data_IF_882146443406
#
_entry.id   IF_882146443406
#
_cell.length_a   1.000
_cell.length_b   1.000
_cell.length_c   1.000
_cell.angle_alpha   90.00
_cell.angle_beta   90.00
_cell.angle_gamma   90.00
#
_symmetry.space_group_name_H-M   'P 1'
#
loop_
_entity.id
_entity.type
_entity.pdbx_description
1 polymer ?
#
# COMPACT_ATOMS: atom_id res chain seq x y z
N UNK A 1 20.67 -48.10 9.08
CA UNK A 1 19.58 -49.69 8.89
C UNK A 1 18.67 -49.55 9.79
N UNK A 2 17.33 -49.35 8.69
CA UNK A 2 15.94 -50.16 8.93
C UNK A 2 15.24 -48.81 9.27
N UNK A 3 13.43 -49.01 8.85
CA UNK A 3 13.07 -49.72 8.17
C UNK A 3 11.57 -48.95 8.06
N UNK A 4 10.90 -49.62 6.63
CA UNK A 4 9.35 -48.90 6.57
C UNK A 4 8.53 -49.43 7.48
N UNK A 5 7.26 -48.75 7.51
CA UNK A 5 6.01 -49.20 7.78
C UNK A 5 5.15 -47.80 7.62
N UNK A 6 4.47 -47.67 6.16
CA UNK A 6 3.10 -48.46 5.83
C UNK A 6 1.72 -48.19 7.00
N UNK A 7 1.55 -47.63 7.28
CA UNK A 7 -0.49 -47.72 7.75
C UNK A 7 -0.97 -46.81 6.79
N UNK A 8 -2.29 -47.63 6.33
CA UNK A 8 -2.91 -47.43 5.00
C UNK A 8 -4.66 -47.45 5.78
N UNK A 9 -5.54 -46.85 5.09
CA UNK A 9 -7.14 -46.23 5.34
C UNK A 9 -7.38 -46.59 6.30
N UNK A 10 -8.78 -46.64 6.77
CA UNK A 10 -10.33 -45.69 5.80
C UNK A 10 -10.89 -44.24 6.91
N UNK A 11 -11.95 -44.05 6.51
CA UNK A 11 -13.14 -43.94 6.00
C UNK A 11 -13.17 -42.09 6.13
N UNK A 12 -13.91 -42.37 4.70
CA UNK A 12 -15.10 -41.60 4.01
C UNK A 12 -16.12 -41.02 4.76
N UNK A 13 -16.37 -39.70 4.31
CA UNK A 13 -18.10 -39.03 4.25
C UNK A 13 -18.04 -38.42 3.21
N UNK A 14 -18.69 -38.90 2.29
CA UNK A 14 -18.99 -38.08 0.67
C UNK A 14 -19.89 -37.16 1.12
N UNK A 15 -19.17 -35.74 0.40
CA UNK A 15 -20.31 -34.50 0.12
C UNK A 15 -19.92 -34.53 -1.23
N UNK A 16 -20.70 -35.43 -2.25
CA UNK A 16 -21.23 -35.13 -3.48
C UNK A 16 -21.55 -34.24 -3.34
N UNK A 17 -21.19 -32.49 -4.08
CA UNK A 17 -21.68 -32.01 -4.79
C UNK A 17 -21.59 -31.53 -6.19
N UNK A 18 -22.61 -32.16 -6.42
CA UNK A 18 -22.99 -31.87 -8.05
C UNK A 18 -22.56 -31.04 -8.84
N UNK A 19 -21.78 -31.10 -10.22
CA UNK A 19 -21.54 -30.38 -11.00
C UNK A 19 -22.09 -30.08 -12.24
N UNK A 20 -22.67 -28.86 -12.99
CA UNK A 20 -23.23 -28.49 -13.85
C UNK A 20 -24.71 -27.76 -13.50
N UNK A 21 -24.81 -26.73 -13.40
CA UNK A 21 -25.96 -25.81 -13.77
C UNK A 21 -25.05 -24.39 -14.17
N UNK A 22 -25.95 -24.88 -15.76
CA UNK A 22 -25.49 -23.80 -16.66
C UNK A 22 -26.08 -22.11 -15.81
N UNK A 23 -25.34 -20.80 -16.13
CA UNK A 23 -25.76 -19.86 -16.12
C UNK A 23 -26.15 -19.34 -17.07
N UNK A 24 -27.33 -19.98 -17.80
CA UNK A 24 -27.97 -19.30 -19.29
C UNK A 24 -29.77 -19.26 -18.93
N UNK A 25 -30.18 -19.52 -17.56
CA UNK A 25 -31.17 -19.51 -17.43
C UNK A 25 -31.86 -18.02 -16.59
N UNK A 26 -31.20 -17.45 -15.58
CA UNK A 26 -31.76 -16.77 -14.38
C UNK A 26 -31.57 -15.14 -14.70
N UNK A 27 -31.96 -14.81 -16.41
CA UNK A 27 -31.05 -13.63 -16.45
C UNK A 27 -32.90 -13.09 -17.56
N UNK A 28 -33.93 -13.97 -17.45
CA UNK A 28 -35.16 -13.88 -18.26
C UNK A 28 -36.38 -13.48 -17.68
N UNK A 29 -36.56 -13.88 -16.77
CA UNK A 29 -38.10 -13.94 -15.93
C UNK A 29 -37.99 -12.47 -15.27
N UNK A 30 -37.41 -11.35 -14.79
CA UNK A 30 -37.46 -10.35 -14.49
C UNK A 30 -37.59 -8.98 -15.26
N UNK A 31 -38.47 -9.28 -17.06
CA UNK A 31 -38.57 -8.51 -17.62
C UNK A 31 -40.17 -7.43 -17.84
N UNK A 32 -40.99 -8.97 -16.92
CA UNK A 32 -43.01 -8.15 -16.74
C UNK A 32 -43.28 -7.66 -15.98
N UNK A 33 -42.84 -7.10 -15.06
CA UNK A 33 -43.15 -5.89 -14.03
C UNK A 33 -42.71 -4.36 -14.52
N UNK A 34 -42.83 -3.45 -15.41
CA UNK A 34 -43.01 -2.36 -15.95
C UNK A 34 -44.04 -1.78 -14.62
N UNK A 35 -44.39 -2.26 -13.65
CA UNK A 35 -44.69 -1.19 -12.49
C UNK A 35 -43.48 -0.30 -12.18
N UNK A 36 -43.82 0.88 -12.56
CA UNK A 36 -42.79 2.46 -12.18
C UNK A 36 -42.86 2.23 -10.87
N UNK A 37 -41.62 1.12 -10.61
CA UNK A 37 -41.25 1.30 -9.19
C UNK A 37 -40.24 2.77 -9.31
N UNK A 38 -40.59 3.50 -8.72
CA UNK A 38 -39.74 4.70 -8.34
C UNK A 38 -38.68 4.39 -7.27
N UNK A 39 -37.33 4.37 -7.52
CA UNK A 39 -36.27 4.27 -6.85
C UNK A 39 -36.63 4.57 -5.32
N UNK A 40 -36.56 4.23 -3.99
CA UNK A 40 -36.76 4.62 -2.78
C UNK A 40 -35.78 5.78 -2.05
N UNK A 41 -35.24 6.23 -2.86
CA UNK A 41 -33.99 7.45 -2.98
C UNK A 41 -34.58 8.09 -3.94
N UNK A 42 -34.65 10.04 -3.41
CA UNK A 42 -34.17 10.73 -4.09
C UNK A 42 -32.05 11.88 -4.46
N UNK A 43 -32.38 12.17 -5.43
CA UNK A 43 -30.98 12.72 -5.07
C UNK A 43 -30.77 13.47 -3.96
N UNK A 44 -31.35 14.02 -3.20
CA UNK A 44 -31.33 14.51 -2.01
C UNK A 44 -30.70 13.88 -0.97
N UNK A 45 -31.49 12.34 -1.04
CA UNK A 45 -30.82 11.72 0.06
C UNK A 45 -29.61 11.39 -0.37
N UNK A 46 -29.25 11.21 -1.71
CA UNK A 46 -27.73 10.96 -1.56
C UNK A 46 -26.85 12.26 -1.11
N UNK A 47 -27.31 13.43 -1.72
CA UNK A 47 -26.81 15.01 -1.04
C UNK A 47 -26.57 14.93 0.27
N UNK A 48 -27.83 14.19 1.15
CA UNK A 48 -27.57 14.59 2.87
C UNK A 48 -26.56 13.56 3.13
N UNK A 49 -26.61 12.24 3.26
CA UNK A 49 -25.79 11.38 2.83
C UNK A 49 -24.16 11.76 2.89
N UNK A 50 -24.04 12.37 1.67
CA UNK A 50 -22.59 12.86 1.48
C UNK A 50 -22.26 13.30 1.98
N UNK A 51 -22.96 14.95 2.29
CA UNK A 51 -22.81 15.63 3.70
C UNK A 51 -22.17 15.20 5.10
N UNK A 52 -23.23 13.90 5.74
CA UNK A 52 -23.20 13.10 6.80
C UNK A 52 -21.79 12.74 6.65
N UNK A 53 -21.01 12.07 5.53
CA UNK A 53 -19.83 11.73 5.20
C UNK A 53 -18.61 12.13 5.06
N UNK A 54 -19.11 13.50 4.93
CA UNK A 54 -18.07 14.69 4.75
C UNK A 54 -17.56 15.43 6.39
N UNK A 55 -18.73 15.10 7.19
CA UNK A 55 -18.90 15.79 8.57
C UNK A 55 -17.99 14.50 9.41
N UNK A 56 -18.33 13.17 8.93
CA UNK A 56 -17.53 12.30 9.80
C UNK A 56 -16.03 11.85 9.34
N UNK A 57 -15.66 12.38 8.17
CA UNK A 57 -14.63 12.68 7.81
C UNK A 57 -13.44 13.34 8.38
N UNK A 58 -13.97 14.56 8.25
CA UNK A 58 -13.69 15.44 9.09
C UNK A 58 -13.26 15.03 10.70
N UNK A 59 -14.62 14.70 11.12
CA UNK A 59 -13.91 13.58 12.58
C UNK A 59 -13.16 13.15 12.61
N UNK A 60 -13.32 11.89 12.11
CA UNK A 60 -12.47 10.88 12.11
C UNK A 60 -10.85 11.75 12.20
N UNK A 61 -10.84 12.22 10.56
CA UNK A 61 -9.30 12.91 10.74
C UNK A 61 -8.81 13.85 12.34
N UNK A 62 -9.80 14.08 12.96
CA UNK A 62 -9.42 14.45 14.11
C UNK A 62 -8.92 13.86 14.92
N UNK A 63 -9.39 12.78 15.01
CA UNK A 63 -9.37 11.31 16.13
C UNK A 63 -7.64 11.38 16.19
N UNK A 64 -7.65 11.33 17.23
CA UNK A 64 -5.86 11.45 18.04
C UNK A 64 -5.76 9.80 18.09
N UNK A 65 -4.86 9.07 17.68
CA UNK A 65 -4.55 7.79 18.67
C UNK A 65 -3.79 7.66 19.93
N UNK A 66 -3.97 7.03 20.95
CA UNK A 66 -3.11 6.86 22.24
C UNK A 66 -1.22 6.82 21.53
N UNK A 67 -0.72 7.66 22.36
CA UNK A 67 0.65 7.31 22.60
C UNK A 67 1.01 5.89 22.83
N UNK A 68 1.77 5.28 21.58
CA UNK A 68 2.18 4.25 21.54
C UNK A 68 3.55 3.94 22.51
N UNK A 69 3.38 3.28 23.26
CA UNK A 69 4.54 3.00 24.02
C UNK A 69 5.18 1.34 23.61
N UNK A 70 4.66 1.11 22.95
CA UNK A 70 5.05 -1.05 22.67
C UNK A 70 4.82 -1.15 21.43
N UNK A 71 5.48 -1.89 20.57
CA UNK A 71 5.09 -3.03 19.43
C UNK A 71 5.63 -4.08 19.23
N UNK A 72 5.08 -4.66 18.42
CA UNK A 72 4.79 -6.50 18.42
C UNK A 72 6.05 -7.06 17.42
N UNK A 73 6.83 -7.54 17.54
CA UNK A 73 7.97 -8.25 16.42
C UNK A 73 8.40 -9.33 17.32
N UNK A 74 8.12 -10.60 17.44
CA UNK A 74 8.21 -11.78 17.87
C UNK A 74 7.84 -11.74 19.52
N UNK A 75 7.65 -10.55 19.99
CA UNK A 75 7.50 -10.72 20.95
C UNK A 75 6.92 -9.14 21.03
N UNK A 76 6.42 -8.75 22.67
CA UNK A 76 6.55 -7.14 22.65
C UNK A 76 7.96 -6.04 23.24
N UNK A 77 7.95 -5.74 22.72
CA UNK A 77 9.08 -4.51 22.74
C UNK A 77 8.66 -2.91 23.33
N UNK A 78 9.09 -2.43 23.89
CA UNK A 78 9.01 -1.46 24.51
C UNK A 78 10.03 -0.17 23.94
N UNK A 79 9.28 1.13 23.99
CA UNK A 79 9.88 2.32 22.93
C UNK A 79 10.46 3.03 24.30
N UNK A 80 11.18 3.89 24.03
CA UNK A 80 12.23 3.79 22.73
C UNK A 80 12.67 2.16 23.20
N UNK A 81 13.59 1.08 21.85
CA UNK A 81 14.00 0.51 21.73
C UNK A 81 15.44 1.01 21.67
N UNK A 82 16.73 0.85 22.87
CA UNK A 82 17.79 1.85 22.57
C UNK A 82 18.72 1.05 22.31
N UNK A 83 19.59 1.18 21.02
CA UNK A 83 21.11 0.35 20.93
C UNK A 83 21.74 -0.41 22.27
N UNK A 84 21.23 -0.87 22.88
CA UNK A 84 21.36 -1.87 24.21
C UNK A 84 22.61 -3.04 23.42
N UNK A 85 23.82 -3.65 23.95
CA UNK A 85 24.80 -4.19 23.68
C UNK A 85 23.68 -5.64 23.74
N UNK A 86 22.99 -5.80 24.30
CA UNK A 86 22.45 -7.09 23.43
C UNK A 86 21.88 -7.11 22.55
N UNK A 87 21.92 -6.33 21.81
CA UNK A 87 22.20 -6.94 20.06
C UNK A 87 23.43 -6.72 19.62
N UNK A 88 24.35 -6.38 20.07
CA UNK A 88 25.47 -5.33 19.35
C UNK A 88 27.02 -7.20 20.05
N UNK A 89 26.00 -7.38 21.41
CA UNK A 89 27.49 -8.80 21.31
C UNK A 89 27.31 -10.37 20.88
N UNK A 90 25.93 -10.42 20.15
CA UNK A 90 25.39 -11.62 19.62
C UNK A 90 25.64 -11.62 18.10
N UNK A 91 26.53 -11.69 17.55
CA UNK A 91 26.74 -11.36 15.83
C UNK A 91 26.09 -11.03 15.26
N UNK A 92 26.84 -8.98 14.55
CA UNK A 92 26.78 -8.77 13.77
C UNK A 92 26.25 -9.13 12.67
N UNK A 93 25.01 -9.47 12.64
CA UNK A 93 24.73 -10.72 11.23
C UNK A 93 25.55 -10.08 9.96
N UNK A 94 26.55 -10.59 9.33
CA UNK A 94 26.76 -10.31 8.36
C UNK A 94 26.18 -10.25 7.47
N UNK A 95 25.41 -8.71 6.83
CA UNK A 95 24.15 -8.45 6.02
C UNK A 95 24.98 -8.87 4.53
N UNK A 96 24.19 -10.08 4.30
CA UNK A 96 24.25 -10.58 2.77
C UNK A 96 23.80 -9.34 1.42
N UNK A 97 24.54 -9.52 0.83
CA UNK A 97 24.60 -8.43 -0.24
C UNK A 97 22.92 -8.31 -0.56
N UNK A 98 22.34 -9.31 -0.72
CA UNK A 98 20.93 -9.73 -1.13
C UNK A 98 19.98 -8.49 -0.51
N UNK A 99 20.18 -8.87 0.92
CA UNK A 99 19.42 -8.04 2.02
C UNK A 99 20.46 -6.51 1.88
N UNK A 100 21.22 -6.26 1.31
CA UNK A 100 21.70 -5.06 1.21
C UNK A 100 21.22 -4.20 0.36
N UNK A 101 20.94 -5.00 -0.69
CA UNK A 101 20.19 -4.75 -2.30
C UNK A 101 18.60 -4.14 -1.95
N UNK A 102 18.04 -4.85 -1.04
CA UNK A 102 16.78 -4.82 -0.47
C UNK A 102 16.84 -3.51 0.09
N UNK A 103 17.60 -3.45 1.41
CA UNK A 103 17.91 -2.33 1.98
C UNK A 103 18.00 -0.97 1.59
N UNK A 104 18.90 -1.05 0.79
CA UNK A 104 18.90 0.51 -0.16
C UNK A 104 17.66 0.64 -0.87
N UNK A 105 17.08 -0.06 -1.56
CA UNK A 105 15.93 0.27 -2.30
C UNK A 105 14.88 0.29 -1.72
N UNK A 106 14.89 -0.07 -0.51
CA UNK A 106 13.53 0.27 1.03
C UNK A 106 13.95 1.38 1.41
N UNK A 107 15.09 1.86 1.50
CA UNK A 107 15.60 3.45 1.97
C UNK A 107 15.52 4.28 0.72
N UNK A 108 15.78 4.11 -0.77
CA UNK A 108 15.37 4.93 -1.66
C UNK A 108 14.03 5.37 -1.18
N UNK A 109 13.03 4.58 -1.11
CA UNK A 109 11.91 5.02 -1.11
C UNK A 109 11.35 5.78 0.49
N UNK A 110 11.58 4.90 1.05
CA UNK A 110 11.17 5.37 2.88
C UNK A 110 11.88 6.03 3.38
N UNK A 111 13.21 6.43 3.06
CA UNK A 111 14.51 6.22 4.02
C UNK A 111 15.01 7.55 3.70
N UNK A 112 15.27 8.53 5.21
CA UNK A 112 15.62 9.85 4.76
C UNK A 112 17.16 10.14 5.70
N UNK A 113 18.20 10.94 4.72
CA UNK A 113 19.44 11.37 5.19
C UNK A 113 19.14 12.45 5.52
N UNK A 114 19.66 12.79 7.01
CA UNK A 114 19.79 14.31 7.39
C UNK A 114 20.73 14.83 8.10
N UNK A 115 21.20 16.15 7.91
CA UNK A 115 22.12 16.65 9.55
C UNK A 115 21.34 16.18 10.90
N UNK A 116 21.96 16.60 12.29
CA UNK A 116 21.19 16.57 13.12
C UNK A 116 21.04 18.08 13.45
N UNK A 117 20.44 18.47 14.19
CA UNK A 117 19.88 20.15 14.64
C UNK A 117 21.13 20.52 15.43
N UNK A 118 21.59 21.41 15.08
CA UNK A 118 22.82 22.33 15.45
C UNK A 118 24.38 21.86 14.88
N UNK A 119 24.15 20.82 13.80
CA UNK A 119 25.64 20.39 13.12
C UNK A 119 25.89 19.58 14.19
N UNK A 120 26.23 18.96 14.85
CA UNK A 120 26.20 17.77 16.07
C UNK A 120 26.84 16.97 14.78
N UNK A 121 25.96 16.78 14.05
CA UNK A 121 26.15 15.50 13.20
C UNK A 121 25.31 15.05 12.26
N UNK A 122 24.96 13.57 11.39
CA UNK A 122 24.30 13.19 10.52
C UNK A 122 23.34 12.21 11.36
N UNK A 123 22.25 11.96 10.82
CA UNK A 123 21.31 10.85 10.86
C UNK A 123 20.77 10.38 9.52
N UNK A 124 20.93 8.89 10.02
CA UNK A 124 19.89 7.98 9.09
C UNK A 124 18.47 7.37 9.69
N UNK A 125 17.41 8.32 8.67
CA UNK A 125 15.98 7.35 9.49
C UNK A 125 15.03 6.51 8.28
N UNK A 126 14.35 5.80 9.07
CA UNK A 126 13.31 4.84 8.48
C UNK A 126 12.15 5.42 9.21
N UNK A 127 11.02 5.84 8.85
CA UNK A 127 9.63 5.56 9.86
C UNK A 127 8.60 4.73 8.96
N UNK A 128 8.04 3.55 9.82
CA UNK A 128 6.89 2.82 9.10
C UNK A 128 6.25 2.86 10.41
N UNK A 129 4.70 2.25 9.94
CA UNK A 129 3.18 2.15 10.99
C UNK A 129 3.82 0.92 11.53
N UNK A 130 3.78 0.86 13.26
CA UNK A 130 4.44 -0.23 13.86
C UNK A 130 3.91 -1.46 13.81
N UNK A 131 3.11 -1.83 12.78
CA UNK A 131 2.32 -2.89 12.33
C UNK A 131 3.32 -3.54 11.07
N UNK A 132 4.12 -2.71 11.14
CA UNK A 132 5.08 -3.10 9.91
C UNK A 132 6.79 -3.26 10.72
N UNK A 133 6.44 -3.49 11.66
CA UNK A 133 8.20 -3.28 12.24
C UNK A 133 8.83 -4.17 11.60
N UNK A 134 8.60 -5.06 10.80
CA UNK A 134 9.54 -6.03 10.44
C UNK A 134 10.90 -5.61 9.62
N UNK A 135 10.44 -4.45 9.33
CA UNK A 135 11.50 -3.69 8.40
C UNK A 135 12.56 -3.01 9.16
N UNK A 136 12.19 -2.08 9.84
CA UNK A 136 12.55 -1.28 11.16
C UNK A 136 13.33 -2.39 11.90
N UNK A 137 12.96 -3.12 12.34
CA UNK A 137 13.86 -4.26 12.86
C UNK A 137 15.19 -4.35 12.41
N UNK A 138 15.02 -4.74 10.76
CA UNK A 138 16.49 -4.94 10.09
C UNK A 138 17.27 -4.54 9.55
N UNK A 139 16.27 -3.15 9.83
CA UNK A 139 17.80 -2.08 9.91
C UNK A 139 18.36 -1.43 11.18
N UNK A 140 17.52 -2.01 12.46
CA UNK A 140 18.16 -1.93 14.06
C UNK A 140 19.09 -2.94 13.51
N UNK A 141 18.83 -4.30 13.49
CA UNK A 141 19.63 -5.55 13.50
C UNK A 141 21.01 -5.08 12.66
N UNK A 142 20.84 -4.67 11.70
CA UNK A 142 21.86 -4.66 10.27
C UNK A 142 22.97 -3.46 10.78
N UNK A 143 22.27 -2.62 11.37
CA UNK A 143 23.03 -0.77 11.41
C UNK A 143 23.40 -0.24 12.71
N UNK A 144 22.41 -1.24 13.77
CA UNK A 144 22.37 -0.77 15.16
C UNK A 144 21.51 0.30 15.14
N UNK A 145 21.55 1.00 16.16
CA UNK A 145 20.44 2.69 15.99
C UNK A 145 19.44 2.26 17.24
N UNK A 146 18.57 3.14 17.41
CA UNK A 146 17.69 3.47 18.64
C UNK A 146 15.84 3.24 17.44
N UNK A 147 14.94 2.46 18.02
CA UNK A 147 13.73 2.65 17.63
C UNK A 147 12.99 3.84 18.39
N UNK A 148 12.43 4.69 17.72
CA UNK A 148 11.64 5.75 18.43
C UNK A 148 10.27 6.16 18.34
N UNK A 149 9.67 6.09 18.84
CA UNK A 149 7.97 6.87 18.32
C UNK A 149 7.91 7.98 17.95
N UNK A 150 7.37 7.89 16.39
CA UNK A 150 7.76 9.36 15.51
C UNK A 150 6.34 9.93 15.52
N UNK A 151 5.51 9.54 15.36
CA UNK A 151 4.17 10.40 15.75
C UNK A 151 2.79 9.44 16.19
N UNK A 152 1.86 10.15 17.14
CA UNK A 152 0.73 9.21 17.36
C UNK A 152 -0.14 8.72 16.01
N UNK A 153 -0.57 9.56 14.76
CA UNK A 153 -1.35 8.79 14.22
C UNK A 153 -2.83 9.67 14.47
N UNK A 154 -3.47 9.76 13.48
CA UNK A 154 -4.21 10.40 13.31
C UNK A 154 -5.42 9.74 12.29
N UNK A 155 -6.96 9.93 12.90
CA UNK A 155 -7.94 9.02 12.18
C UNK A 155 -7.37 7.78 11.84
N UNK A 156 -7.48 7.36 10.46
CA UNK A 156 -6.59 6.38 9.64
C UNK A 156 -5.30 5.63 9.68
N UNK A 157 -4.24 7.71 10.08
CA UNK A 157 -3.21 7.41 9.81
C UNK A 157 -3.08 6.44 10.85
N UNK A 158 -2.44 5.31 11.25
CA UNK A 158 -1.73 4.56 12.62
C UNK A 158 -0.50 5.14 12.91
N UNK A 159 -0.10 4.99 14.18
CA UNK A 159 0.92 5.53 14.64
C UNK A 159 2.36 4.87 13.85
N UNK A 160 3.34 5.65 14.05
CA UNK A 160 4.41 5.51 12.95
C UNK A 160 5.54 5.16 14.49
N UNK A 161 6.44 4.13 14.17
CA UNK A 161 8.06 4.28 14.92
C UNK A 161 8.75 4.47 13.70
N UNK A 162 10.27 4.87 14.00
CA UNK A 162 11.57 5.42 12.98
C UNK A 162 12.67 4.67 13.89
N UNK A 163 13.04 3.66 13.01
CA UNK A 163 14.57 3.68 12.98
C UNK A 163 15.31 5.18 13.13
N UNK A 164 16.36 5.07 13.81
CA UNK A 164 17.33 5.86 13.47
C UNK A 164 18.69 5.89 14.13
N UNK A 165 19.46 6.31 13.31
CA UNK A 165 21.35 5.76 13.67
C UNK A 165 21.68 7.33 13.43
N UNK A 166 22.88 7.48 14.53
CA UNK A 166 23.71 8.74 14.19
C UNK A 166 25.09 9.08 14.47
N UNK A 167 25.62 9.53 14.20
CA UNK A 167 27.13 9.69 14.69
C UNK A 167 28.19 8.14 13.55
N UNK A 168 29.04 7.94 14.39
CA UNK A 168 29.62 6.75 13.33
C UNK A 168 28.69 5.78 12.55
N UNK A 169 28.01 5.56 13.95
CA UNK A 169 26.81 4.02 13.03
C UNK A 169 26.11 4.94 11.60
N UNK A 170 26.04 6.08 11.71
CA UNK A 170 24.95 6.51 10.46
C UNK A 170 26.11 6.24 9.47
N UNK A 171 27.36 7.01 9.75
CA UNK A 171 28.29 7.11 8.57
C UNK A 171 29.06 5.69 7.91
N UNK A 172 29.06 4.75 8.47
CA UNK A 172 29.08 3.46 8.28
C UNK A 172 27.78 3.06 7.53
N UNK A 173 26.59 2.97 8.31
CA UNK A 173 25.79 2.55 7.21
C UNK A 173 25.21 3.29 5.92
N UNK A 174 25.75 4.67 5.80
CA UNK A 174 25.41 5.08 4.80
C UNK A 174 26.54 5.10 3.90
N UNK A 175 27.54 4.60 4.48
CA UNK A 175 28.25 4.14 2.74
C UNK A 175 28.50 2.66 2.61
N UNK A 176 28.02 1.74 3.33
CA UNK A 176 26.91 0.21 2.68
C UNK A 176 25.86 0.61 1.96
N UNK A 177 24.68 1.67 2.60
CA UNK A 177 23.77 1.59 1.31
C UNK A 177 24.03 2.58 0.23
N UNK A 178 25.40 3.39 0.28
CA UNK A 178 25.52 4.72 -0.90
C UNK A 178 26.14 3.55 -2.11
N UNK A 179 26.76 2.57 -1.88
CA UNK A 179 27.22 1.34 -2.78
C UNK A 179 26.04 1.16 -3.44
N UNK A 180 25.18 1.19 -3.02
CA UNK A 180 23.50 0.03 -3.65
C UNK A 180 22.91 1.08 -4.20
N UNK A 181 22.62 2.00 -2.86
CA UNK A 181 21.62 3.12 -3.39
C UNK A 181 21.69 4.04 -4.34
N UNK A 182 20.63 4.13 -5.27
CA UNK A 182 20.29 4.71 -6.38
C UNK A 182 20.10 6.42 -6.39
N UNK A 183 18.84 6.53 -5.96
CA UNK A 183 18.37 8.13 -6.02
C UNK A 183 18.65 8.76 -4.52
N UNK A 184 19.05 7.86 -3.41
CA UNK A 184 19.61 8.68 -2.03
C UNK A 184 20.92 8.46 -2.13
N UNK A 185 21.96 7.79 -3.30
CA UNK A 185 23.07 7.59 -3.24
C UNK A 185 24.07 9.14 -2.82
N UNK A 186 23.49 10.12 -3.32
CA UNK A 186 24.67 11.28 -3.30
C UNK A 186 24.52 12.01 -1.41
N UNK A 187 23.62 12.00 -1.32
CA UNK A 187 23.04 12.39 0.25
C UNK A 187 23.66 11.39 1.22
N UNK A 188 23.42 10.01 0.59
CA UNK A 188 24.29 8.84 1.51
C UNK A 188 25.84 9.16 1.61
N UNK A 189 26.32 9.26 0.46
CA UNK A 189 27.96 9.95 0.48
C UNK A 189 28.59 11.09 0.82
N UNK A 190 27.34 12.35 1.28
CA UNK A 190 27.40 13.60 2.24
C UNK A 190 27.64 12.73 3.75
N UNK A 191 26.27 11.77 3.84
CA UNK A 191 26.62 11.22 5.49
C UNK A 191 27.52 10.47 5.51
N UNK A 192 28.50 9.53 5.05
CA UNK A 192 29.32 8.49 5.18
C UNK A 192 30.42 9.81 5.01
N UNK A 193 30.80 10.76 4.54
CA UNK A 193 32.10 11.82 4.53
C UNK A 193 31.86 12.55 5.45
N UNK A 194 30.92 12.69 6.80
CA UNK A 194 30.30 13.94 7.64
C UNK A 194 31.73 14.35 7.81
N UNK A 195 32.06 15.68 8.06
CA UNK A 195 33.44 16.06 8.20
C UNK A 195 33.19 16.29 9.75
N UNK A 196 34.87 16.18 10.44
CA UNK A 196 34.56 16.95 11.99
C UNK A 196 34.91 18.14 11.80
N UNK A 197 35.12 18.91 10.81
CA UNK A 197 35.11 20.65 11.00
C UNK A 197 33.87 20.74 10.97
N UNK A 198 33.59 22.04 12.19
CA UNK A 198 32.15 22.79 12.22
C UNK A 198 32.00 23.49 10.66
N UNK A 199 32.75 24.29 10.01
CA UNK A 199 32.06 24.90 8.69
C UNK A 199 31.95 24.19 7.77
N UNK A 200 32.84 22.81 7.59
CA UNK A 200 32.11 22.08 6.22
C UNK A 200 31.02 21.40 6.84
N UNK A 201 30.70 21.13 7.80
CA UNK A 201 29.49 20.68 8.40
C UNK A 201 27.88 21.17 7.93
N UNK A 202 28.29 22.74 8.41
CA UNK A 202 27.34 23.69 7.51
C UNK A 202 27.31 23.38 5.99
N UNK A 203 28.04 23.55 5.63
CA UNK A 203 27.95 23.40 3.35
C UNK A 203 27.46 22.34 3.18
N UNK A 204 27.67 20.97 3.84
CA UNK A 204 27.33 19.88 3.76
C UNK A 204 25.73 19.46 4.30
N UNK A 205 25.11 20.46 5.37
CA UNK A 205 24.18 20.51 5.59
C UNK A 205 23.07 20.95 4.68
N UNK A 206 24.24 22.43 4.07
CA UNK A 206 22.69 22.84 2.85
C UNK A 206 22.92 22.29 1.55
N UNK A 207 24.16 21.36 1.44
CA UNK A 207 24.19 20.09 -0.05
C UNK A 207 22.79 19.18 0.39
N UNK A 208 23.04 18.44 1.34
CA UNK A 208 21.54 17.84 1.81
C UNK A 208 20.45 18.00 1.90
N UNK A 209 20.25 19.21 2.02
CA UNK A 209 18.89 20.57 1.93
C UNK A 209 18.81 20.29 0.56
N UNK A 210 19.73 20.90 -0.39
CA UNK A 210 19.12 21.05 -1.69
C UNK A 210 19.24 19.85 -2.31
N UNK A 211 19.90 18.86 -1.68
CA UNK A 211 19.60 17.31 -2.41
C UNK A 211 18.10 16.68 -2.28
N UNK A 212 17.69 17.30 -0.91
CA UNK A 212 16.30 16.80 -0.93
C UNK A 212 15.36 17.61 -1.73
N UNK A 213 15.58 18.48 -2.12
CA UNK A 213 14.61 19.47 -2.51
C UNK A 213 14.56 19.54 -4.53
N UNK A 214 15.74 19.12 -4.78
CA UNK A 214 16.52 18.87 -6.26
C UNK A 214 17.33 17.51 -6.24
N UNK A 215 16.94 16.32 -5.99
CA UNK A 215 17.88 15.44 -6.32
C UNK A 215 17.97 15.24 -7.65
N UNK A 216 19.31 14.81 -8.13
CA UNK A 216 20.09 14.92 -9.01
C UNK A 216 19.45 13.92 -10.15
N UNK A 217 19.62 13.60 -11.09
CA UNK A 217 19.34 12.54 -11.89
C UNK A 217 20.04 11.39 -11.63
N UNK A 218 20.01 9.99 -11.53
CA UNK A 218 20.70 8.65 -11.33
C UNK A 218 21.53 8.53 -12.16
N UNK A 219 22.74 8.65 -12.22
CA UNK A 219 23.53 8.02 -13.65
C UNK A 219 23.67 6.87 -14.46
N UNK A 220 23.17 5.88 -13.31
CA UNK A 220 22.88 4.23 -13.86
C UNK A 220 22.26 3.68 -12.50
N UNK A 221 20.77 2.95 -12.66
CA UNK A 221 20.35 2.52 -11.56
C UNK A 221 21.00 0.94 -12.31
N UNK A 222 21.66 0.26 -11.23
CA UNK A 222 22.04 -1.26 -11.44
C UNK A 222 20.68 -1.68 -10.10
N UNK A 223 19.70 -2.11 -11.17
CA UNK A 223 18.35 -2.94 -10.16
C UNK A 223 18.75 -3.84 -10.22
N UNK A 224 18.56 -4.56 -8.92
CA UNK A 224 18.27 -5.97 -9.30
C UNK A 224 17.10 -6.83 -8.45
N UNK A 225 16.40 -7.31 -8.58
CA UNK A 225 15.11 -8.15 -8.06
C UNK A 225 14.96 -7.70 -6.77
N UNK A 226 16.25 -8.02 -5.84
CA UNK A 226 15.81 -7.27 -4.40
C UNK A 226 15.65 -6.06 -3.98
N UNK A 227 16.85 -5.25 -4.85
CA UNK A 227 16.52 -3.70 -4.62
C UNK A 227 15.02 -3.60 -5.28
N UNK A 228 14.81 -3.67 -6.27
CA UNK A 228 12.80 -3.62 -6.43
C UNK A 228 12.06 -4.15 -6.02
N UNK A 229 12.09 -5.57 -4.75
CA UNK A 229 11.32 -5.19 -3.47
C UNK A 229 11.13 -4.63 -2.72
N UNK A 230 12.85 -4.51 -2.04
CA UNK A 230 12.57 -3.57 -1.47
C UNK A 230 11.73 -2.41 -1.86
N UNK A 231 12.24 -1.71 -2.72
CA UNK A 231 12.03 -0.07 -3.74
C UNK A 231 10.44 -0.36 -3.66
N UNK A 232 9.83 -1.83 -3.84
CA UNK A 232 8.38 -1.88 -3.96
C UNK A 232 7.55 -1.85 -2.52
N UNK A 233 8.22 -2.24 -1.48
CA UNK A 233 7.74 -2.64 -0.29
C UNK A 233 7.73 -1.10 0.40
N UNK A 234 8.45 -0.09 0.07
CA UNK A 234 8.82 1.27 0.06
C UNK A 234 7.39 1.87 -0.67
N UNK A 235 7.39 1.90 -1.94
CA UNK A 235 6.85 2.96 -2.70
C UNK A 235 5.33 2.33 -3.81
N UNK A 236 5.86 0.79 -3.46
CA UNK A 236 4.43 -0.29 -4.30
C UNK A 236 3.01 -0.34 -3.92
N UNK A 237 2.51 -1.01 -4.85
CA UNK A 237 1.08 -0.91 -4.41
C UNK A 237 0.87 -2.21 -5.55
N UNK A 238 -0.21 -2.72 -4.51
CA UNK A 238 -0.82 -4.46 -5.23
C UNK A 238 -2.06 -4.02 -5.13
N UNK A 239 -2.80 -3.80 -6.47
CA UNK A 239 -4.16 -3.58 -6.93
C UNK A 239 -4.54 -4.83 -7.55
N UNK A 240 -6.31 -4.85 -7.21
CA UNK A 240 -6.98 -5.89 -7.99
C UNK A 240 -8.06 -5.09 -8.56
N UNK A 241 -8.38 -5.22 -9.95
CA UNK A 241 -9.46 -4.09 -10.66
C UNK A 241 -10.79 -4.86 -9.62
N UNK A 242 -11.66 -3.69 -9.48
CA UNK A 242 -13.39 -4.31 -8.71
C UNK A 242 -14.11 -4.61 -9.59
N UNK A 243 -13.80 -4.41 -11.24
CA UNK A 243 -14.79 -5.38 -12.15
C UNK A 243 -14.55 -6.56 -12.73
N UNK A 244 -13.04 -6.52 -12.56
CA UNK A 244 -12.50 -7.69 -13.24
C UNK A 244 -11.18 -8.89 -12.50
N UNK A 245 -11.04 -9.94 -12.56
CA UNK A 245 -10.00 -10.61 -12.04
C UNK A 245 -8.61 -10.00 -12.52
N UNK A 246 -8.29 -8.95 -12.82
CA UNK A 246 -7.38 -8.45 -13.12
C UNK A 246 -6.44 -7.94 -11.93
N UNK A 247 -5.32 -8.30 -11.57
CA UNK A 247 -3.96 -7.65 -10.96
C UNK A 247 -3.02 -6.46 -11.87
N UNK A 248 -2.81 -5.60 -10.92
CA UNK A 248 -2.24 -4.35 -11.36
C UNK A 248 -1.11 -3.97 -10.02
N UNK A 249 0.20 -3.89 -10.53
CA UNK A 249 0.93 -3.59 -9.77
C UNK A 249 1.37 -2.31 -10.31
N UNK A 250 1.73 -1.14 -9.47
CA UNK A 250 2.09 0.20 -9.13
C UNK A 250 3.53 0.36 -8.88
N UNK A 251 4.30 1.72 -9.04
CA UNK A 251 4.90 2.12 -8.40
C UNK A 251 4.70 3.72 -8.59
N UNK A 252 4.46 4.53 -7.72
CA UNK A 252 4.80 6.36 -7.35
C UNK A 252 5.78 6.64 -7.31
N UNK A 253 6.47 7.65 -8.18
CA UNK A 253 7.76 8.55 -7.96
C UNK A 253 7.16 9.96 -7.87
N UNK A 254 7.75 11.12 -7.63
CA UNK A 254 8.01 12.79 -8.05
C UNK A 254 8.63 12.77 -9.14
N UNK A 255 9.86 11.96 -9.17
CA UNK A 255 10.94 11.89 -10.09
C UNK A 255 11.02 10.79 -11.37
N UNK A 256 10.85 11.01 -12.46
CA UNK A 256 10.57 9.74 -13.53
C UNK A 256 11.90 8.98 -13.41
N UNK A 257 13.05 9.50 -13.17
CA UNK A 257 14.01 8.39 -13.58
C UNK A 257 14.40 7.05 -12.73
N UNK A 258 13.82 7.16 -11.33
CA UNK A 258 14.06 5.66 -11.13
C UNK A 258 12.58 4.72 -11.69
N UNK A 259 11.66 5.31 -12.12
CA UNK A 259 10.63 4.31 -12.53
C UNK A 259 10.87 3.87 -13.91
N UNK A 260 11.98 4.81 -15.00
CA UNK A 260 12.43 4.54 -16.25
C UNK A 260 13.51 3.46 -15.73
N UNK A 261 14.43 3.40 -14.52
CA UNK A 261 15.44 2.57 -14.67
C UNK A 261 14.74 1.12 -14.07
N UNK A 262 13.55 1.13 -13.40
CA UNK A 262 12.88 0.03 -12.75
C UNK A 262 12.18 -0.50 -14.58
N UNK A 263 11.82 0.37 -14.97
CA UNK A 263 11.17 -0.74 -16.24
C UNK A 263 11.94 -0.53 -17.32
N UNK A 264 13.11 -0.55 -17.95
CA UNK A 264 14.37 -1.07 -18.14
C UNK A 264 15.02 -2.29 -17.95
N UNK A 265 14.74 -2.20 -16.76
CA UNK A 265 15.55 -3.47 -15.99
C UNK A 265 14.36 -4.78 -15.92
N UNK A 266 12.99 -4.12 -15.76
CA UNK A 266 11.88 -5.21 -16.25
C UNK A 266 11.65 -5.58 -17.05
N UNK A 267 12.40 -4.90 -18.48
CA UNK A 267 12.15 -5.41 -20.22
C UNK A 267 13.58 -6.34 -20.22
N UNK A 268 14.38 -5.99 -19.79
CA UNK A 268 15.67 -6.72 -19.50
C UNK A 268 15.67 -8.31 -19.39
N UNK A 269 14.81 -8.08 -18.39
CA UNK A 269 14.75 -9.30 -16.85
C UNK A 269 13.52 -10.06 -17.80
N UNK A 270 12.11 -9.79 -18.42
CA UNK A 270 10.97 -10.11 -18.96
C UNK A 270 10.41 -9.42 -19.94
N UNK A 271 11.27 -10.12 -21.32
CA UNK A 271 11.25 -8.88 -22.61
C UNK A 271 9.70 -8.79 -23.27
N UNK A 272 8.50 -9.32 -22.62
CA UNK A 272 7.06 -9.59 -23.10
C UNK A 272 6.30 -8.84 -21.89
N UNK A 273 6.73 -8.17 -21.02
CA UNK A 273 6.32 -7.75 -19.94
C UNK A 273 5.61 -5.88 -20.61
N UNK A 274 4.36 -6.12 -20.37
CA UNK A 274 3.80 -5.00 -20.67
C UNK A 274 3.62 -4.00 -19.24
N UNK A 275 4.81 -2.94 -19.57
CA UNK A 275 5.33 -1.91 -18.31
C UNK A 275 4.79 -0.68 -19.35
N UNK A 276 4.53 0.33 -18.11
CA UNK A 276 3.87 1.69 -18.67
C UNK A 276 4.46 2.40 -17.72
N UNK A 277 5.36 3.93 -17.77
CA UNK A 277 5.67 4.90 -16.95
C UNK A 277 4.77 6.36 -17.25
N UNK A 278 4.17 6.77 -16.77
CA UNK A 278 2.94 8.20 -17.10
C UNK A 278 2.69 9.16 -16.05
N UNK A 279 2.92 10.49 -16.03
CA UNK A 279 3.06 11.34 -15.27
C UNK A 279 1.21 11.29 -15.12
N UNK A 280 0.94 11.85 -13.56
CA UNK A 280 -0.24 11.84 -13.15
C UNK A 280 -0.34 12.66 -11.96
N UNK A 281 -0.80 14.31 -12.37
CA UNK A 281 -1.00 14.90 -11.47
C UNK A 281 0.89 15.06 -11.14
N UNK A 282 1.05 15.42 -10.00
CA UNK A 282 2.58 16.06 -9.39
C UNK A 282 3.21 14.36 -9.28
N UNK A 283 3.01 13.47 -9.80
CA UNK A 283 4.25 12.48 -9.99
C UNK A 283 3.80 11.16 -11.22
N UNK A 284 4.76 10.75 -11.22
CA UNK A 284 5.23 9.86 -12.05
C UNK A 284 4.63 8.18 -11.61
N UNK A 285 4.26 7.57 -12.50
CA UNK A 285 3.64 6.13 -11.93
C UNK A 285 3.96 4.85 -12.99
N UNK A 286 4.53 4.09 -12.60
CA UNK A 286 5.00 2.48 -13.37
C UNK A 286 3.93 1.79 -12.90
N UNK A 287 3.19 1.32 -14.27
CA UNK A 287 2.47 0.26 -14.12
C UNK A 287 2.75 -1.01 -14.86
N UNK A 288 2.29 -2.08 -14.11
CA UNK A 288 2.40 -3.27 -14.84
C UNK A 288 1.02 -3.91 -14.62
N UNK A 289 0.39 -4.47 -15.70
CA UNK A 289 -0.55 -4.63 -16.11
C UNK A 289 -0.68 -5.95 -16.85
N UNK A 290 -1.48 -6.66 -16.91
CA UNK A 290 -2.03 -8.13 -17.64
C UNK A 290 -1.04 -9.25 -16.81
N UNK A 291 -2.49 -10.32 -16.71
CA UNK A 291 -2.25 -11.71 -15.38
C UNK A 291 -0.79 -11.97 -15.46
N UNK A 292 -0.08 -12.30 -17.07
CA UNK A 292 1.22 -13.17 -16.95
C UNK A 292 2.31 -11.90 -16.38
N UNK A 293 2.31 -10.77 -16.95
CA UNK A 293 3.24 -9.87 -16.32
C UNK A 293 3.12 -9.80 -14.77
N UNK A 294 2.06 -9.20 -14.58
CA UNK A 294 2.04 -9.37 -12.96
C UNK A 294 2.39 -10.67 -11.93
N UNK A 295 2.00 -11.48 -12.65
CA UNK A 295 2.53 -13.39 -11.96
C UNK A 295 3.82 -13.09 -12.25
N UNK A 296 4.49 -12.77 -13.26
CA UNK A 296 6.07 -12.97 -13.50
C UNK A 296 6.85 -12.44 -12.32
N UNK A 297 6.18 -10.98 -12.37
CA UNK A 297 7.10 -9.68 -11.24
C UNK A 297 6.95 -10.01 -9.85
N UNK A 298 5.74 -10.39 -9.41
CA UNK A 298 5.35 -10.71 -7.99
C UNK A 298 6.16 -12.07 -7.59
N UNK A 299 6.15 -13.28 -8.69
CA UNK A 299 7.03 -14.37 -8.63
C UNK A 299 8.44 -13.79 -8.35
N UNK A 300 9.08 -13.63 -9.09
CA UNK A 300 10.46 -12.73 -9.16
C UNK A 300 10.98 -12.39 -7.48
N UNK A 301 9.79 -11.14 -7.81
CA UNK A 301 9.79 -10.45 -6.13
C UNK A 301 9.93 -11.48 -5.01
N UNK A 302 8.75 -11.92 -5.03
CA UNK A 302 8.80 -12.95 -3.70
C UNK A 302 10.33 -14.07 -3.27
N UNK A 303 10.32 -14.38 -4.50
CA UNK A 303 12.13 -15.23 -4.75
C UNK A 303 12.66 -14.07 -3.85
N UNK A 304 12.60 -13.18 -4.77
CA UNK A 304 14.00 -11.70 -3.92
C UNK A 304 13.58 -11.61 -2.72
N UNK A 305 12.07 -11.55 -2.07
CA UNK A 305 12.21 -12.12 -0.77
C UNK A 305 11.55 -10.66 0.17
N UNK A 306 10.54 -9.81 -0.62
CA UNK A 306 9.74 -8.71 0.37
C UNK A 306 9.34 -9.11 1.57
N UNK A 307 9.19 -7.96 2.19
CA UNK A 307 9.63 -8.17 4.26
C UNK A 307 7.70 -7.54 3.94
N UNK A 308 7.38 -6.23 4.03
CA UNK A 308 6.05 -5.92 4.09
C UNK A 308 5.36 -5.91 2.98
N UNK A 309 5.15 -6.38 1.98
CA UNK A 309 4.01 -6.65 0.74
C UNK A 309 4.22 -8.31 0.38
N UNK A 310 4.93 -9.13 1.02
CA UNK A 310 4.83 -10.23 0.88
C UNK A 310 3.81 -11.10 1.26
N UNK A 311 2.68 -10.41 2.19
CA UNK A 311 1.99 -11.50 2.35
C UNK A 311 0.70 -11.31 1.19
N UNK A 312 0.60 -9.79 1.34
CA UNK A 312 -0.34 -9.55 -0.40
C UNK A 312 0.54 -10.05 -1.39
N UNK A 313 1.24 -10.41 -1.82
CA UNK A 313 1.42 -10.62 -3.07
C UNK A 313 1.46 -12.31 -3.32
N UNK A 314 1.61 -13.18 -2.23
CA UNK A 314 1.37 -14.78 -2.29
C UNK A 314 -0.57 -14.40 -2.50
N UNK A 315 -1.29 -13.44 -1.67
CA UNK A 315 -2.47 -13.41 -1.83
C UNK A 315 -2.84 -13.50 -3.35
N UNK A 316 -1.82 -12.57 -3.61
CA UNK A 316 -2.26 -11.75 -5.30
C UNK A 316 -2.10 -12.63 -6.22
N UNK A 317 -1.00 -13.74 -6.28
CA UNK A 317 -0.86 -14.98 -6.74
C UNK A 317 -1.99 -15.53 -7.37
N UNK A 318 -2.97 -16.11 -6.08
CA UNK A 318 -4.02 -16.88 -5.65
C UNK A 318 -4.91 -16.12 -6.77
N UNK A 319 -4.99 -15.08 -7.40
CA UNK A 319 -6.53 -14.79 -8.19
C UNK A 319 -6.44 -15.22 -9.31
N UNK A 320 -7.87 -15.89 -9.50
CA UNK A 320 -8.84 -16.30 -10.65
C UNK A 320 -10.08 -15.76 -10.56
N UNK A 321 -10.57 -15.43 -11.35
CA UNK A 321 -12.57 -15.56 -11.65
C UNK A 321 -12.96 -16.21 -10.61
N UNK A 322 -12.74 -17.01 -10.25
CA UNK A 322 -13.67 -17.95 -8.82
C UNK A 322 -13.19 -17.28 -7.56
N UNK A 323 -11.64 -16.95 -7.23
CA UNK A 323 -11.46 -16.52 -6.02
C UNK A 323 -11.18 -14.94 -5.88
N UNK A 324 -11.81 -13.88 -6.80
CA UNK A 324 -11.72 -12.53 -7.46
C UNK A 324 -12.09 -11.81 -6.01
N UNK A 325 -13.32 -12.15 -5.29
CA UNK A 325 -13.90 -11.35 -4.23
C UNK A 325 -13.34 -11.79 -2.85
N UNK A 326 -12.66 -12.62 -2.70
CA UNK A 326 -12.15 -13.35 -1.50
C UNK A 326 -10.43 -12.45 -1.32
N UNK A 327 -10.18 -12.61 -2.81
CA UNK A 327 -8.63 -12.00 -2.79
C UNK A 327 -8.55 -10.41 -2.81
N UNK A 328 -9.35 -9.75 -3.36
CA UNK A 328 -9.27 -8.71 -3.23
C UNK A 328 -9.75 -8.11 -1.78
N UNK A 329 -10.87 -8.81 -1.04
CA UNK A 329 -11.04 -8.33 0.43
C UNK A 329 -10.36 -8.76 1.38
N UNK A 330 -9.10 -9.75 1.19
CA UNK A 330 -7.79 -10.25 1.70
C UNK A 330 -6.88 -9.45 1.50
N UNK A 331 -6.60 -8.89 0.32
CA UNK A 331 -5.38 -7.63 0.20
C UNK A 331 -5.61 -6.67 0.52
N UNK A 332 -7.02 -6.31 0.34
CA UNK A 332 -7.51 -4.75 1.13
C UNK A 332 -7.50 -4.67 2.60
N UNK A 333 -7.56 -5.64 3.58
CA UNK A 333 -7.07 -6.06 4.94
C UNK A 333 -5.18 -5.86 5.25
N UNK A 334 -4.63 -5.89 3.75
CA UNK A 334 -3.29 -5.60 4.37
C UNK A 334 -3.04 -4.01 3.77
N UNK A 335 -3.63 -4.20 2.54
CA UNK A 335 -3.19 -2.72 2.44
C UNK A 335 -3.72 -1.06 3.29
N UNK A 336 -3.29 0.06 3.06
CA UNK A 336 -2.87 0.97 3.77
C UNK A 336 -4.73 1.49 3.79
N UNK A 337 -4.74 2.16 4.98
CA UNK A 337 -5.99 2.42 4.85
C UNK A 337 -7.05 3.83 4.09
N UNK A 338 -5.91 4.19 3.46
CA UNK A 338 -6.23 5.41 2.51
C UNK A 338 -7.29 5.56 1.29
N UNK A 339 -7.44 4.42 1.10
CA UNK A 339 -8.52 4.14 0.02
C UNK A 339 -9.81 3.31 0.78
N UNK A 340 -9.79 3.14 1.86
CA UNK A 340 -10.97 2.28 2.48
C UNK A 340 -12.19 2.70 2.23
N UNK A 341 -12.90 3.64 2.51
CA UNK A 341 -14.18 4.12 2.55
C UNK A 341 -14.87 4.55 1.35
N UNK A 342 -13.65 4.20 -0.13
CA UNK A 342 -13.72 4.20 -1.19
C UNK A 342 -14.06 3.03 -2.15
N UNK A 343 -13.48 1.63 -1.47
CA UNK A 343 -13.82 0.96 -2.09
C UNK A 343 -14.91 0.14 -2.22
N UNK A 344 -15.57 -0.08 -3.42
CA UNK A 344 -16.97 -1.03 -3.57
C UNK A 344 -17.25 -1.87 -2.72
N UNK A 345 -18.22 -2.44 -2.25
CA UNK A 345 -18.18 -3.79 -2.07
C UNK A 345 -19.11 -4.51 -2.90
N UNK A 346 -19.90 -5.61 -2.55
CA UNK A 346 -19.70 -7.06 -3.60
C UNK A 346 -20.86 -6.07 -4.45
N UNK A 347 -21.86 -5.76 -3.58
CA UNK A 347 -23.22 -5.00 -4.76
C UNK A 347 -22.88 -3.45 -5.62
N UNK A 348 -21.57 -3.30 -4.99
CA UNK A 348 -20.93 -1.76 -5.73
C UNK A 348 -20.41 -2.29 -6.64
N UNK A 349 -19.50 -3.08 -6.73
CA UNK A 349 -18.57 -3.97 -7.93
C UNK A 349 -19.86 -4.34 -9.18
N UNK A 350 -20.79 -5.27 -8.95
CA UNK A 350 -21.51 -5.67 -9.62
C UNK A 350 -22.83 -4.18 -10.45
N UNK A 351 -23.19 -3.49 -9.69
CA UNK A 351 -23.41 -1.93 -9.94
C UNK A 351 -22.83 -0.75 -10.65
N UNK A 352 -20.92 -1.25 -10.62
CA UNK A 352 -19.99 -0.95 -11.47
C UNK A 352 -19.93 -1.19 -12.81
N UNK A 353 -19.83 -3.13 -12.88
CA UNK A 353 -19.90 -3.30 -13.80
C UNK A 353 -21.29 -3.36 -14.61
N UNK A 354 -22.19 -2.91 -14.44
CA UNK A 354 -23.51 -2.84 -14.92
C UNK A 354 -23.59 -1.55 -15.76
N UNK A 355 -23.44 -0.62 -15.07
CA UNK A 355 -22.61 0.77 -15.32
C UNK A 355 -22.02 0.91 -16.70
N UNK A 356 -20.79 0.27 -16.47
CA UNK A 356 -19.67 0.12 -17.91
C UNK A 356 -20.65 -0.99 -18.92
N UNK A 357 -20.95 -1.72 -18.96
CA UNK A 357 -21.81 -2.22 -19.75
C UNK A 357 -22.44 -1.43 -20.76
N UNK A 358 -23.16 -0.65 -20.16
CA UNK A 358 -24.41 -0.16 -20.51
C UNK A 358 -23.85 1.58 -21.37
N UNK A 359 -22.68 1.83 -20.26
CA UNK A 359 -21.68 2.63 -21.28
C UNK A 359 -21.07 2.42 -22.27
N UNK A 360 -20.54 1.31 -22.55
CA UNK A 360 -19.81 0.65 -23.67
C UNK A 360 -20.92 0.60 -24.93
N UNK A 361 -22.20 0.16 -24.70
CA UNK A 361 -23.09 -0.14 -25.64
C UNK A 361 -23.50 1.20 -26.03
N UNK A 362 -23.40 2.38 -25.49
CA UNK A 362 -24.16 4.02 -25.46
C UNK A 362 -22.91 4.09 -26.64
N UNK A 363 -21.76 3.97 -26.62
CA UNK A 363 -20.28 4.21 -27.63
C UNK A 363 -20.40 3.61 -28.79
N UNK A 364 -21.00 1.87 -29.05
CA UNK A 364 -21.23 1.66 -29.93
C UNK A 364 -21.74 2.72 -30.83
N UNK A 365 -20.74 2.17 -32.38
CA UNK A 365 -21.14 3.03 -33.32
C UNK A 365 -22.47 2.01 -33.96
N UNK A 366 -23.65 2.98 -34.17
CA UNK A 366 -24.58 2.52 -35.17
C UNK A 366 -25.68 2.40 -33.75
N UNK A 367 -26.06 2.24 -32.83
CA UNK A 367 -27.18 2.34 -32.05
C UNK A 367 -27.86 3.03 -32.21
N UNK A 368 -29.64 3.21 -32.35
CA UNK A 368 -30.34 3.52 -33.26
C UNK A 368 -30.82 4.87 -32.09
N UNK A 369 -31.44 6.00 -32.46
CA UNK A 369 -31.41 7.30 -31.46
C UNK A 369 -32.31 6.70 -30.37
N UNK A 370 -33.32 6.07 -30.62
CA UNK A 370 -34.19 5.85 -29.32
C UNK A 370 -33.49 4.98 -28.34
N UNK A 371 -32.54 3.76 -28.70
CA UNK A 371 -32.10 2.84 -27.77
C UNK A 371 -31.23 3.74 -27.02
N UNK A 372 -30.22 4.90 -27.46
CA UNK A 372 -29.45 5.41 -27.40
C UNK A 372 -29.96 6.86 -26.35
N UNK A 373 -31.36 7.34 -26.38
CA UNK A 373 -32.01 7.62 -25.43
C UNK A 373 -32.22 7.22 -24.29
N UNK A 374 -32.69 5.78 -24.38
CA UNK A 374 -33.16 4.91 -23.34
C UNK A 374 -31.85 4.38 -22.79
N UNK A 375 -30.62 3.80 -23.36
CA UNK A 375 -29.51 3.67 -22.19
C UNK A 375 -29.15 5.13 -22.00
N UNK A 376 -29.26 6.04 -22.18
CA UNK A 376 -28.88 7.45 -21.36
C UNK A 376 -29.25 7.22 -20.47
N UNK A 377 -30.94 7.10 -20.09
CA UNK A 377 -31.74 7.38 -19.05
C UNK A 377 -31.47 6.11 -18.01
N UNK A 378 -30.92 4.97 -18.87
CA UNK A 378 -30.81 3.56 -17.91
C UNK A 378 -29.66 3.72 -17.16
N UNK A 379 -28.25 4.85 -17.80
CA UNK A 379 -27.12 4.96 -17.41
C UNK A 379 -27.36 6.13 -15.86
N UNK A 380 -28.01 6.87 -16.18
CA UNK A 380 -28.25 7.79 -15.44
C UNK A 380 -29.04 7.60 -13.85
N UNK A 381 -29.78 7.23 -14.22
CA UNK A 381 -30.42 5.85 -13.28
C UNK A 381 -29.73 5.41 -12.21
N UNK A 382 -28.85 4.51 -13.28
CA UNK A 382 -27.97 3.50 -12.49
C UNK A 382 -26.91 4.20 -11.72
N UNK A 383 -26.20 5.36 -12.65
CA UNK A 383 -25.09 5.88 -11.81
C UNK A 383 -25.90 6.79 -10.36
N UNK A 384 -27.22 7.30 -10.57
CA UNK A 384 -27.64 7.92 -9.35
C UNK A 384 -27.95 7.05 -7.97
N UNK A 385 -28.37 5.37 -8.43
CA UNK A 385 -28.34 4.54 -7.31
C UNK A 385 -26.63 4.16 -7.00
N UNK A 386 -25.94 3.94 -7.75
CA UNK A 386 -24.26 3.91 -7.20
C UNK A 386 -24.13 4.65 -6.46
N UNK A 387 -24.02 6.20 -6.72
CA UNK A 387 -23.75 7.37 -5.88
C UNK A 387 -24.36 7.11 -4.82
N UNK A 388 -25.50 6.63 -3.85
CA UNK A 388 -26.37 6.98 -3.01
C UNK A 388 -25.92 5.61 -2.61
N UNK A 389 -26.09 4.16 -3.09
CA UNK A 389 -25.77 2.93 -2.24
C UNK A 389 -23.53 3.40 -2.02
N UNK A 390 -23.30 3.64 -2.68
CA UNK A 390 -21.86 3.94 -1.78
C UNK A 390 -21.31 4.89 -1.20
N UNK A 391 -22.75 5.89 -1.10
CA UNK A 391 -22.49 7.19 -0.03
C UNK A 391 -23.00 6.08 1.78
N UNK A 392 -24.04 5.82 1.25
CA UNK A 392 -24.69 4.52 2.19
C UNK A 392 -23.57 3.72 2.87
N UNK A 393 -22.74 2.88 2.07
CA UNK A 393 -21.33 1.71 2.76
C UNK A 393 -20.85 2.87 3.12
N UNK A 394 -20.09 3.64 2.63
CA UNK A 394 -19.48 5.08 3.56
C UNK A 394 -19.78 5.71 4.54
N UNK A 395 -20.77 6.03 4.82
CA UNK A 395 -21.33 6.44 5.87
C UNK A 395 -21.30 5.29 6.86
N UNK A 396 -22.04 4.01 6.91
CA UNK A 396 -21.75 3.21 7.65
C UNK A 396 -20.41 2.30 8.15
N UNK A 397 -19.46 2.54 7.01
CA UNK A 397 -17.99 2.14 7.68
C UNK A 397 -17.25 3.12 8.37
N UNK A 398 -17.64 3.97 8.21
CA UNK A 398 -16.97 5.86 8.78
C UNK A 398 -17.49 5.62 10.56
N UNK A 399 -18.57 5.44 10.75
CA UNK A 399 -19.57 5.22 12.09
C UNK A 399 -18.60 3.83 12.57
N UNK A 400 -18.50 2.93 11.85
CA UNK A 400 -17.68 1.54 12.46
C UNK A 400 -16.53 1.75 12.78
N UNK A 401 -15.72 2.49 12.08
CA UNK A 401 -14.00 3.00 12.16
C UNK A 401 -13.97 3.97 13.16
N UNK A 402 -14.94 5.35 12.90
CA UNK A 402 -15.02 5.94 14.28
C UNK A 402 -15.29 5.51 15.47
N UNK A 403 -15.81 4.74 15.68
CA UNK A 403 -16.25 3.84 17.08
C UNK A 403 -15.24 2.65 17.43
N UNK A 404 -14.36 1.91 16.49
CA UNK A 404 -13.36 1.20 16.71
C UNK A 404 -12.18 2.13 17.05
N UNK A 405 -11.39 2.92 16.98
CA UNK A 405 -10.98 4.11 17.15
C UNK A 405 -11.21 4.72 18.36
N UNK A 406 -11.83 4.90 18.98
CA UNK A 406 -12.80 5.47 20.16
C UNK A 406 -12.62 4.40 21.16
N UNK A 407 -12.70 3.51 20.72
CA UNK A 407 -12.58 1.79 21.64
C UNK A 407 -11.36 1.61 22.01
N UNK A 408 -10.17 2.11 20.71
CA UNK A 408 -8.93 1.64 20.91
C UNK A 408 -8.02 2.55 21.55
N UNK A 409 -8.74 3.96 22.04
CA UNK A 409 -8.37 4.72 22.99
C UNK A 409 -7.86 6.04 22.28
N UNK A 410 -8.45 5.79 20.99
CA UNK A 410 -8.20 7.55 20.56
C UNK A 410 -8.78 8.68 21.26
N UNK A 411 -8.37 9.70 21.10
CA UNK A 411 -9.50 11.07 21.44
C UNK A 411 -9.70 12.12 20.18
N UNK A 412 -10.71 12.87 21.11
CA UNK A 412 -10.55 13.81 20.27
C UNK A 412 -10.15 15.19 20.63
N UNK A 413 -9.60 16.18 20.49
CA UNK A 413 -8.78 17.34 21.27
C UNK A 413 -9.66 18.30 21.66
N UNK A 414 -10.95 18.30 21.17
CA UNK A 414 -12.20 19.04 22.25
C UNK A 414 -12.86 18.15 22.57
N UNK A 415 -13.48 18.50 24.01
CA UNK A 415 -13.88 17.66 25.03
C UNK A 415 -15.36 17.83 24.82
N UNK A 416 -16.01 18.40 24.05
CA UNK A 416 -17.45 19.13 23.98
C UNK A 416 -18.61 18.34 23.00
N UNK A 417 -18.17 17.31 21.84
CA UNK A 417 -18.85 16.77 20.81
C UNK A 417 -19.36 16.14 20.53
N UNK A 418 -18.98 14.68 21.67
CA UNK A 418 -19.55 13.43 21.01
C UNK A 418 -21.26 13.48 20.82
N UNK A 419 -21.92 14.61 22.13
CA UNK A 419 -24.17 14.71 21.96
C UNK A 419 -24.16 14.79 20.89
N UNK A 420 -23.57 15.53 19.75
CA UNK A 420 -24.37 16.17 19.04
C UNK A 420 -23.76 15.24 17.48
N UNK A 421 -23.05 14.54 17.45
CA UNK A 421 -22.96 13.33 16.09
C UNK A 421 -23.48 12.42 16.23
N UNK A 422 -24.34 11.94 17.42
CA UNK A 422 -25.07 11.22 17.78
C UNK A 422 -26.80 11.00 18.50
N UNK A 423 -27.43 11.07 17.53
CA UNK A 423 -29.10 11.07 17.33
C UNK A 423 -29.14 9.40 17.34
#
# INVERSE_FOLDING_TARGET
MLAVSRVRRLVSSELLISPALHPRIAASTCRRANASCQPPWSPDDAERLLRRCDRLTKFLGRLRWPKQTHFIFQRQLHLPVRASNSFAGANQERVSQRQLEYMAGFFDGDGCASAVTGLGGVKLSIGQSADRAEVIMMFHRAFGGGIGFTTRGMGLAKPMIEWRVCGQAARSAAANLAAISSMKQPQLKIVADWPADASRRSEMALELKRLKGNPPEPNQIECTWAYLAGFFDAEGCISIDPRTAHRRLELSQIHAAPLLAIRNFLADKLPNLTNSVRLKGPAYYSFINGAASTEAVLTNMLAAGPVVKRKAAKIALALTPATHLRVRARIAQLAGNQCRHYRLDVDGMHRSKHILLVYSRLRNKGVPSDEAMALKQELATLRAEHIFCKAKTRYSMLRVDIRTLLNQGASHPGKLLLQTLWP
#
